data_IF_360588808779
#
_entry.id   IF_360588808779
#
_cell.length_a   1.000
_cell.length_b   1.000
_cell.length_c   1.000
_cell.angle_alpha   90.00
_cell.angle_beta   90.00
_cell.angle_gamma   90.00
#
_symmetry.space_group_name_H-M   'P 1'
#
loop_
_entity.id
_entity.type
_entity.pdbx_description
1 polymer ?
#
# COMPACT_ATOMS: atom_id res chain seq x y z
N UNK A 1 -53.19 -28.55 -36.44
CA UNK A 1 -53.76 -29.06 -35.08
C UNK A 1 -53.07 -28.54 -33.89
N UNK A 2 -53.24 -27.73 -33.74
CA UNK A 2 -53.60 -27.63 -32.24
C UNK A 2 -53.71 -28.89 -30.98
N UNK A 3 -53.07 -28.70 -30.17
CA UNK A 3 -53.35 -28.80 -28.70
C UNK A 3 -52.23 -28.02 -27.53
N UNK A 4 -52.25 -27.24 -27.48
CA UNK A 4 -52.80 -26.99 -26.00
C UNK A 4 -52.56 -27.43 -24.40
N UNK A 5 -52.03 -26.84 -23.48
CA UNK A 5 -51.46 -26.60 -22.13
C UNK A 5 -52.26 -27.94 -21.46
N UNK A 6 -51.59 -27.83 -19.99
CA UNK A 6 -52.32 -27.23 -19.01
C UNK A 6 -51.08 -26.65 -18.03
N UNK A 7 -51.19 -25.50 -17.33
CA UNK A 7 -50.61 -25.18 -16.02
C UNK A 7 -51.13 -26.24 -14.80
N UNK A 8 -50.03 -26.38 -14.07
CA UNK A 8 -50.46 -26.92 -12.41
C UNK A 8 -50.13 -26.04 -11.41
N UNK A 9 -50.77 -25.32 -10.94
CA UNK A 9 -50.47 -24.85 -9.37
C UNK A 9 -50.54 -25.80 -8.42
N UNK A 10 -49.89 -25.57 -7.28
CA UNK A 10 -49.90 -26.34 -5.86
C UNK A 10 -48.75 -26.60 -5.23
N UNK A 11 -48.68 -25.71 -4.06
CA UNK A 11 -49.62 -25.23 -3.06
C UNK A 11 -48.08 -25.08 -1.67
N UNK A 12 -48.64 -24.57 -0.95
CA UNK A 12 -47.48 -23.76 0.25
C UNK A 12 -47.87 -24.97 1.48
N UNK A 13 -46.95 -25.67 2.01
CA UNK A 13 -46.93 -26.35 3.18
C UNK A 13 -45.73 -25.53 4.11
N UNK A 14 -46.92 -25.04 4.97
CA UNK A 14 -45.92 -24.95 6.19
C UNK A 14 -46.14 -26.14 7.36
N UNK A 15 -44.84 -26.45 8.10
CA UNK A 15 -44.95 -26.98 8.78
C UNK A 15 -44.03 -26.70 10.14
N UNK A 16 -44.82 -26.74 10.99
CA UNK A 16 -44.28 -25.91 12.13
C UNK A 16 -42.71 -26.56 13.21
N UNK A 17 -41.80 -26.27 13.49
CA UNK A 17 -41.12 -26.40 14.63
C UNK A 17 -40.98 -27.98 15.63
N UNK A 18 -40.17 -28.32 16.58
CA UNK A 18 -40.20 -27.42 17.80
C UNK A 18 -38.50 -26.75 17.92
N UNK A 19 -38.11 -26.06 18.85
CA UNK A 19 -37.63 -25.85 19.67
C UNK A 19 -37.16 -26.01 20.91
N UNK A 20 -35.86 -26.34 20.95
CA UNK A 20 -34.93 -26.69 22.18
C UNK A 20 -34.00 -25.67 22.42
N UNK A 21 -33.74 -25.18 23.50
CA UNK A 21 -32.19 -24.55 24.32
C UNK A 21 -32.02 -23.36 23.96
N UNK A 22 -32.39 -22.13 25.37
CA UNK A 22 -31.59 -20.87 26.02
C UNK A 22 -30.08 -21.34 26.02
N UNK A 23 -29.62 -20.45 25.76
CA UNK A 23 -28.39 -19.98 26.29
C UNK A 23 -27.93 -18.60 26.17
N UNK A 24 -28.23 -17.62 27.45
CA UNK A 24 -28.18 -16.42 27.56
C UNK A 24 -27.95 -15.57 26.60
N UNK A 25 -28.49 -14.42 26.61
CA UNK A 25 -28.37 -12.78 26.20
C UNK A 25 -27.99 -12.07 26.92
N UNK A 26 -26.46 -12.06 26.64
CA UNK A 26 -25.99 -9.99 26.93
C UNK A 26 -26.33 -9.33 25.74
N UNK A 27 -27.25 -8.65 26.39
CA UNK A 27 -27.94 -6.82 26.20
C UNK A 27 -26.53 -5.97 25.67
N UNK A 28 -26.16 -5.64 25.15
CA UNK A 28 -25.38 -4.14 25.02
C UNK A 28 -26.11 -3.19 25.06
N UNK A 29 -26.44 -2.34 26.69
CA UNK A 29 -27.03 -0.93 26.64
C UNK A 29 -26.41 0.10 26.35
N UNK A 30 -26.90 0.89 25.56
CA UNK A 30 -26.24 2.18 25.03
C UNK A 30 -26.20 2.67 26.54
N UNK A 31 -24.91 3.47 26.79
CA UNK A 31 -25.09 4.15 27.99
C UNK A 31 -24.95 6.09 27.49
N UNK A 32 -25.84 6.44 27.93
CA UNK A 32 -25.60 7.98 27.26
C UNK A 32 -24.43 8.77 28.43
N UNK A 33 -23.87 9.98 27.18
CA UNK A 33 -22.57 10.69 27.83
C UNK A 33 -23.15 11.66 29.01
N UNK A 34 -22.60 11.99 30.54
CA UNK A 34 -22.45 13.24 31.29
C UNK A 34 -23.33 12.32 32.50
N UNK A 35 -21.87 12.22 33.72
CA UNK A 35 -22.46 12.24 34.97
C UNK A 35 -21.06 12.14 35.63
N UNK A 36 -20.72 13.26 36.33
CA UNK A 36 -19.63 13.51 37.08
C UNK A 36 -18.90 12.26 37.90
N UNK A 37 -17.69 12.26 38.18
CA UNK A 37 -16.70 11.59 38.99
C UNK A 37 -16.42 12.05 40.55
N UNK A 38 -17.35 11.08 41.41
CA UNK A 38 -16.57 11.06 42.67
C UNK A 38 -15.23 11.34 42.80
N UNK A 39 -14.61 12.05 43.79
CA UNK A 39 -13.52 12.67 44.56
C UNK A 39 -12.95 11.06 45.12
N UNK A 40 -11.61 11.33 44.62
CA UNK A 40 -10.33 10.24 45.92
C UNK A 40 -10.08 9.14 45.71
N UNK A 41 -9.24 9.20 45.06
CA UNK A 41 -7.86 7.87 44.84
C UNK A 41 -7.06 8.13 44.66
N UNK A 42 -5.57 8.29 45.71
CA UNK A 42 -4.49 8.64 45.09
C UNK A 42 -3.79 7.97 43.80
N UNK A 43 -3.01 8.92 42.76
CA UNK A 43 -2.39 8.48 41.76
C UNK A 43 -0.94 7.62 42.63
N UNK A 44 -0.71 6.59 41.86
CA UNK A 44 0.92 5.91 41.97
C UNK A 44 1.66 6.81 41.11
N UNK A 45 2.97 6.98 41.97
CA UNK A 45 4.17 7.67 41.44
C UNK A 45 4.31 7.57 39.97
N UNK A 46 4.64 8.54 39.12
CA UNK A 46 4.96 8.16 37.87
C UNK A 46 6.71 7.23 38.11
N UNK A 47 6.97 6.05 37.88
CA UNK A 47 8.07 5.78 37.02
C UNK A 47 8.44 6.10 35.83
N UNK A 48 9.81 6.61 35.80
CA UNK A 48 10.53 7.81 34.68
C UNK A 48 10.40 7.13 33.54
N UNK A 49 9.81 7.98 32.56
CA UNK A 49 9.80 7.97 30.90
C UNK A 49 10.79 7.45 30.46
N UNK A 50 10.92 6.23 29.86
CA UNK A 50 12.55 6.09 28.88
C UNK A 50 12.36 7.02 28.15
N UNK A 51 13.47 7.41 27.63
CA UNK A 51 13.94 8.84 26.78
C UNK A 51 13.92 7.70 25.58
N UNK A 52 12.59 8.12 24.81
CA UNK A 52 12.66 7.98 23.38
C UNK A 52 14.26 8.07 22.64
N UNK A 53 14.12 7.14 22.42
CA UNK A 53 15.59 7.19 21.50
C UNK A 53 15.46 8.57 20.10
N UNK A 54 15.89 9.45 20.00
CA UNK A 54 15.97 10.47 19.23
C UNK A 54 16.46 9.76 17.75
N UNK A 55 16.10 9.70 16.57
CA UNK A 55 16.22 9.61 15.54
C UNK A 55 17.21 9.88 15.24
N UNK A 56 18.71 9.00 14.45
CA UNK A 56 19.83 10.07 14.13
C UNK A 56 19.57 11.24 14.02
N UNK A 57 20.41 12.25 13.71
CA UNK A 57 19.99 13.19 13.38
C UNK A 57 20.69 13.66 11.83
N UNK A 58 19.93 13.36 11.04
CA UNK A 58 20.78 12.89 9.62
C UNK A 58 21.27 14.16 9.07
N UNK A 59 22.01 14.62 8.80
CA UNK A 59 22.63 15.95 8.32
C UNK A 59 21.78 16.04 6.65
N UNK A 60 21.91 17.99 7.14
CA UNK A 60 21.26 18.47 6.22
C UNK A 60 21.96 18.05 4.76
N UNK A 61 20.75 18.36 3.64
CA UNK A 61 21.24 18.17 2.34
C UNK A 61 22.71 18.99 1.57
N UNK A 62 23.49 18.17 1.33
CA UNK A 62 25.29 19.08 0.53
C UNK A 62 24.43 19.57 -0.69
N UNK A 63 23.31 18.80 -1.34
CA UNK A 63 22.62 19.47 -3.09
C UNK A 63 21.86 20.90 -2.62
N UNK A 64 22.73 21.58 -3.24
CA UNK A 64 21.35 22.78 -4.38
C UNK A 64 20.16 22.58 -4.33
N UNK A 65 19.30 22.42 -3.95
CA UNK A 65 17.74 22.83 -4.13
C UNK A 65 17.70 23.42 -5.47
N UNK A 66 16.86 22.78 -6.55
CA UNK A 66 16.40 23.20 -7.73
C UNK A 66 15.00 23.89 -7.71
N UNK A 67 15.15 25.10 -7.64
CA UNK A 67 13.73 25.92 -8.00
C UNK A 67 13.00 25.78 -9.35
N UNK A 68 12.43 25.32 -9.80
CA UNK A 68 11.86 25.65 -10.89
C UNK A 68 10.29 25.72 -10.49
N UNK A 69 10.22 26.96 -10.40
CA UNK A 69 8.62 27.92 -10.59
C UNK A 69 8.11 27.89 -9.14
N UNK A 70 7.11 27.01 -8.94
CA UNK A 70 6.96 26.82 -7.39
C UNK A 70 7.20 25.47 -7.03
N UNK A 71 7.87 24.51 -8.06
CA UNK A 71 8.67 23.75 -7.45
C UNK A 71 9.83 24.03 -6.35
N UNK A 72 10.26 22.96 -5.61
CA UNK A 72 11.86 22.82 -5.06
C UNK A 72 12.06 21.12 -4.99
N UNK A 73 13.12 21.17 -5.95
CA UNK A 73 13.11 19.25 -5.94
C UNK A 73 15.03 19.76 -5.11
N UNK A 74 14.94 18.60 -4.79
CA UNK A 74 16.39 17.93 -3.79
C UNK A 74 16.40 16.11 -4.20
N UNK A 75 17.51 16.26 -5.28
CA UNK A 75 18.11 14.80 -5.45
C UNK A 75 19.48 14.86 -5.23
N UNK A 76 19.42 14.20 -3.78
CA UNK A 76 20.83 13.73 -3.08
C UNK A 76 21.18 12.32 -2.77
N UNK A 77 21.64 11.74 -4.05
CA UNK A 77 21.59 10.06 -3.51
C UNK A 77 22.62 9.87 -3.05
N UNK A 78 23.98 10.75 -2.45
CA UNK A 78 25.20 10.15 -1.86
C UNK A 78 24.70 11.05 -0.03
N UNK A 79 24.02 12.02 0.04
CA UNK A 79 23.49 12.34 1.45
C UNK A 79 21.76 10.91 1.33
N UNK A 80 21.45 10.84 0.57
CA UNK A 80 20.18 9.78 1.05
C UNK A 80 18.91 10.22 1.16
N UNK A 81 18.92 11.36 0.48
CA UNK A 81 18.01 12.38 0.59
C UNK A 81 17.18 13.22 -0.74
N UNK A 82 15.54 12.89 -1.00
CA UNK A 82 15.09 13.65 -2.11
C UNK A 82 13.86 14.11 -1.61
N UNK A 83 13.92 15.11 -1.89
CA UNK A 83 12.73 15.98 -1.53
C UNK A 83 12.41 16.72 -2.71
N UNK A 84 10.35 16.99 -3.11
CA UNK A 84 9.59 17.50 -4.00
C UNK A 84 8.89 18.32 -3.06
N UNK A 85 8.37 19.64 -3.25
CA UNK A 85 7.38 20.37 -2.87
C UNK A 85 6.93 21.39 -3.97
N UNK A 86 5.95 21.47 -3.90
CA UNK A 86 4.95 22.41 -4.57
C UNK A 86 3.53 22.60 -4.25
N UNK A 87 3.32 23.91 -4.52
CA UNK A 87 2.52 24.88 -3.11
C UNK A 87 1.09 24.53 -4.56
N UNK A 88 0.91 24.69 -5.97
CA UNK A 88 0.16 24.88 -6.69
C UNK A 88 -0.69 23.13 -6.48
N UNK A 89 0.46 22.01 -6.71
CA UNK A 89 -0.03 21.16 -6.28
C UNK A 89 -0.73 20.38 -5.02
N UNK A 90 -0.19 21.39 -3.76
CA UNK A 90 -0.68 20.95 -2.45
C UNK A 90 0.36 19.46 -2.12
N UNK A 91 1.50 19.22 -2.88
CA UNK A 91 2.34 17.94 -2.68
C UNK A 91 3.65 18.15 -2.11
N UNK A 92 3.77 17.21 -0.88
CA UNK A 92 4.86 17.55 -0.77
C UNK A 92 5.55 15.86 -0.58
N UNK A 93 6.52 15.41 -1.21
CA UNK A 93 7.34 14.42 -0.91
C UNK A 93 8.35 14.40 -0.35
N UNK A 94 8.73 13.98 0.83
CA UNK A 94 10.39 13.17 1.58
C UNK A 94 10.93 12.06 1.45
N UNK A 95 11.86 11.86 0.88
CA UNK A 95 12.56 10.64 1.12
C UNK A 95 13.77 10.43 1.76
N UNK A 96 14.15 9.52 2.46
CA UNK A 96 15.06 9.51 3.41
C UNK A 96 15.94 7.87 3.55
N UNK A 97 16.98 7.47 2.77
CA UNK A 97 17.55 6.39 2.73
C UNK A 97 18.24 6.38 3.89
N UNK A 98 17.56 4.78 4.53
CA UNK A 98 18.10 4.61 5.92
C UNK A 98 18.33 3.33 6.07
N UNK A 99 19.30 2.95 7.17
CA UNK A 99 20.29 1.86 7.17
C UNK A 99 20.18 1.52 9.02
N UNK A 100 20.10 -0.21 9.26
CA UNK A 100 20.75 -0.55 10.27
C UNK A 100 21.98 -1.60 9.66
N UNK A 101 22.66 -1.84 11.16
CA UNK A 101 24.22 -2.67 11.28
C UNK A 101 23.55 -4.08 11.28
N UNK A 102 22.56 -4.25 12.42
CA UNK A 102 22.47 -5.67 12.86
C UNK A 102 20.70 -5.94 13.23
N UNK A 103 19.94 -6.38 12.37
CA UNK A 103 20.67 -7.09 11.07
C UNK A 103 20.66 -5.95 9.92
N UNK A 104 21.64 -6.48 9.08
CA UNK A 104 21.79 -5.05 8.00
C UNK A 104 20.80 -5.24 6.72
N UNK A 105 19.66 -4.01 7.66
CA UNK A 105 18.84 -3.58 6.36
C UNK A 105 19.10 -1.93 5.42
N UNK A 106 18.88 -1.94 4.73
CA UNK A 106 18.90 -0.81 3.87
C UNK A 106 17.74 -0.34 3.64
N UNK A 107 16.89 0.99 3.53
CA UNK A 107 15.30 0.69 3.00
C UNK A 107 15.30 2.47 2.51
N UNK A 108 14.40 2.94 1.97
CA UNK A 108 13.72 4.42 1.36
C UNK A 108 12.33 4.30 2.45
N UNK A 109 11.93 5.53 3.17
CA UNK A 109 10.79 5.73 3.21
C UNK A 109 10.55 7.23 2.64
N UNK A 110 9.14 7.10 1.99
CA UNK A 110 9.12 8.18 1.88
C UNK A 110 7.70 8.71 2.76
N UNK A 111 7.98 10.06 3.47
CA UNK A 111 7.18 10.73 3.90
C UNK A 111 5.76 11.67 2.61
N UNK A 112 4.30 11.53 3.04
CA UNK A 112 3.65 11.94 1.13
C UNK A 112 2.71 12.95 1.69
N UNK A 113 2.59 13.89 1.76
CA UNK A 113 1.65 14.84 2.11
C UNK A 113 0.74 15.43 0.94
N UNK A 114 -0.41 15.48 0.72
CA UNK A 114 -0.92 15.03 -0.98
C UNK A 114 -2.44 16.54 -0.22
N UNK A 115 -3.01 15.90 -1.62
CA UNK A 115 -4.26 17.09 -1.17
C UNK A 115 -4.91 16.50 -2.05
N UNK A 116 -6.63 17.14 -1.92
CA UNK A 116 -7.82 16.96 -2.72
C UNK A 116 -7.67 16.57 -4.63
N UNK A 117 -6.88 17.55 -4.49
CA UNK A 117 -6.75 18.22 -5.90
C UNK A 117 -5.48 17.22 -7.22
N UNK A 118 -4.62 16.99 -5.86
CA UNK A 118 -3.37 15.74 -6.49
C UNK A 118 -3.46 13.98 -5.14
N UNK A 119 -4.07 13.43 -5.86
CA UNK A 119 -5.00 12.63 -5.11
C UNK A 119 -3.36 11.18 -5.30
N UNK A 120 -3.76 10.12 -5.00
CA UNK A 120 -2.72 8.86 -5.35
C UNK A 120 -3.55 8.85 -6.76
N UNK A 121 -2.59 8.17 -7.92
CA UNK A 121 -2.76 8.03 -9.00
C UNK A 121 -2.34 5.84 -9.22
N UNK A 122 -3.35 5.73 -9.92
CA UNK A 122 -2.90 4.19 -10.00
C UNK A 122 -2.61 4.21 -11.69
N UNK A 123 -1.44 4.30 -12.09
CA UNK A 123 -1.40 4.07 -13.68
C UNK A 123 -0.52 2.56 -13.64
N UNK A 124 -1.16 2.64 -14.85
CA UNK A 124 -1.14 1.78 -15.82
C UNK A 124 -0.10 1.28 -17.02
N UNK A 125 0.68 -0.20 -16.92
CA UNK A 125 1.61 0.33 -17.97
C UNK A 125 1.01 0.12 -19.10
N UNK A 126 -0.30 -0.62 -18.95
CA UNK A 126 -1.08 0.09 -20.63
C UNK A 126 -2.65 0.54 -20.24
N UNK A 127 -2.40 1.68 -20.53
CA UNK A 127 -3.51 2.35 -20.14
C UNK A 127 -4.85 1.97 -20.77
N UNK A 128 -4.89 1.95 -22.69
CA UNK A 128 -5.78 1.47 -23.03
C UNK A 128 -6.53 -0.22 -22.72
N UNK A 129 -5.94 -0.93 -21.77
CA UNK A 129 -6.23 -2.31 -21.12
C UNK A 129 -5.88 -2.22 -19.73
N UNK A 130 -6.32 -1.63 -18.49
CA UNK A 130 -5.49 -1.70 -17.16
C UNK A 130 -6.01 -3.09 -16.72
N UNK A 131 -4.47 -3.54 -16.09
CA UNK A 131 -4.22 -4.83 -15.25
C UNK A 131 -3.54 -5.55 -16.31
N UNK A 132 -3.52 -5.03 -18.08
CA UNK A 132 -2.79 -6.20 -19.01
C UNK A 132 -1.22 -5.57 -19.28
N UNK A 133 -0.53 -6.05 -20.04
CA UNK A 133 0.57 -5.33 -20.32
C UNK A 133 1.69 -4.70 -19.01
N UNK A 134 2.81 -4.68 -19.69
CA UNK A 134 3.97 -4.45 -18.46
C UNK A 134 5.34 -3.56 -19.44
N UNK A 135 5.32 -2.72 -18.33
CA UNK A 135 6.59 -2.25 -18.71
C UNK A 135 7.71 -1.53 -17.84
N UNK A 136 8.70 -1.38 -18.14
CA UNK A 136 9.95 -0.87 -16.76
C UNK A 136 9.29 0.11 -15.96
N UNK A 137 9.40 0.37 -14.62
CA UNK A 137 8.85 1.25 -13.45
C UNK A 137 9.32 2.80 -14.43
N UNK A 138 9.97 2.94 -14.56
CA UNK A 138 11.30 3.85 -14.91
C UNK A 138 10.04 4.67 -16.13
N UNK A 139 9.83 3.83 -17.35
CA UNK A 139 8.93 3.96 -18.58
C UNK A 139 7.66 4.87 -17.96
N UNK A 140 6.71 3.95 -16.92
CA UNK A 140 5.54 4.32 -16.59
C UNK A 140 5.61 5.36 -15.58
N UNK A 141 6.68 5.74 -14.77
CA UNK A 141 6.71 6.69 -14.17
C UNK A 141 7.45 8.06 -14.69
N UNK A 142 8.01 8.21 -16.10
CA UNK A 142 8.70 9.08 -17.08
C UNK A 142 7.22 9.65 -18.06
N UNK A 143 6.79 8.53 -18.65
CA UNK A 143 5.76 8.71 -19.72
C UNK A 143 4.63 9.47 -19.03
N UNK A 144 4.18 9.15 -17.75
CA UNK A 144 3.31 9.94 -16.74
C UNK A 144 3.75 11.53 -16.23
N UNK A 145 4.87 11.97 -16.04
CA UNK A 145 6.00 12.49 -15.70
C UNK A 145 5.63 12.52 -14.34
N UNK A 146 5.46 11.31 -13.42
CA UNK A 146 4.69 11.01 -12.25
C UNK A 146 6.29 11.56 -11.09
N UNK A 147 6.68 12.27 -10.28
CA UNK A 147 7.21 13.14 -9.54
C UNK A 147 7.59 11.32 -8.67
N UNK A 148 6.45 10.91 -7.67
CA UNK A 148 6.95 9.79 -6.73
C UNK A 148 6.07 8.66 -7.57
N UNK A 149 6.88 7.46 -7.21
CA UNK A 149 5.93 6.72 -7.60
C UNK A 149 6.10 4.94 -6.88
N UNK A 150 5.92 3.96 -6.54
CA UNK A 150 5.76 2.58 -5.91
C UNK A 150 5.48 1.89 -6.95
N UNK A 151 5.82 0.44 -7.02
CA UNK A 151 5.17 -0.44 -7.53
C UNK A 151 3.80 -0.81 -6.95
N UNK A 152 2.19 -1.40 -7.93
CA UNK A 152 1.70 -1.94 -7.19
C UNK A 152 1.25 -3.15 -6.62
N UNK A 153 0.22 -3.90 -7.54
CA UNK A 153 -0.01 -5.00 -6.73
C UNK A 153 0.81 -5.98 -7.74
N UNK A 154 -0.02 -7.57 -7.95
CA UNK A 154 0.67 -9.11 -8.23
C UNK A 154 1.40 -8.62 -9.90
N UNK A 155 2.36 -9.56 -9.90
CA UNK A 155 2.97 -9.01 -11.12
C UNK A 155 2.79 -11.03 -11.55
N UNK A 156 3.01 -11.35 -10.44
CA UNK A 156 3.37 -13.03 -10.92
C UNK A 156 2.30 -13.66 -12.32
N UNK A 157 1.21 -13.31 -11.13
CA UNK A 157 0.03 -14.63 -11.72
C UNK A 157 -0.41 -13.27 -13.43
N UNK A 158 -0.12 -12.02 -13.00
CA UNK A 158 -0.70 -11.54 -14.31
C UNK A 158 0.78 -11.50 -15.75
N UNK A 159 1.57 -11.79 -15.43
CA UNK A 159 3.07 -12.34 -16.35
C UNK A 159 2.89 -13.45 -16.87
N UNK A 160 2.86 -15.00 -16.04
CA UNK A 160 2.85 -15.83 -16.52
C UNK A 160 1.68 -16.98 -16.51
N UNK A 161 0.38 -16.41 -16.22
CA UNK A 161 -1.06 -17.03 -16.16
C UNK A 161 -1.45 -16.41 -17.13
N UNK A 162 -1.15 -15.08 -17.37
CA UNK A 162 -2.21 -14.17 -18.01
C UNK A 162 -3.56 -14.46 -17.04
N UNK A 163 -3.79 -14.42 -15.81
CA UNK A 163 -4.73 -14.33 -14.78
C UNK A 163 -4.51 -13.25 -14.04
N UNK A 164 -5.89 -12.53 -13.95
CA UNK A 164 -6.07 -11.35 -12.78
C UNK A 164 -6.62 -12.14 -11.80
N UNK A 165 -5.42 -11.83 -10.89
CA UNK A 165 -5.70 -12.60 -9.26
C UNK A 165 -6.02 -11.36 -8.46
N UNK A 166 -6.91 -11.37 -7.59
CA UNK A 166 -7.50 -10.04 -6.46
C UNK A 166 -8.37 -9.46 -7.30
N UNK A 167 -8.97 -8.44 -6.14
CA UNK A 167 -10.28 -7.59 -6.41
C UNK A 167 -8.82 -6.44 -7.24
N UNK A 168 -9.31 -5.81 -8.55
CA UNK A 168 -9.18 -4.55 -8.84
C UNK A 168 -10.25 -4.06 -9.32
N UNK A 169 -9.68 -2.54 -8.72
CA UNK A 169 -10.72 -1.57 -9.27
C UNK A 169 -9.86 -0.24 -9.34
N UNK A 170 -9.92 0.20 -10.56
CA UNK A 170 -9.40 1.27 -11.51
C UNK A 170 -10.64 2.49 -11.28
N UNK A 171 -9.95 3.89 -10.65
CA UNK A 171 -11.16 4.86 -11.19
C UNK A 171 -12.93 4.63 -11.28
N UNK A 172 -13.26 3.77 -9.87
CA UNK A 172 -14.36 3.40 -10.24
C UNK A 172 -14.76 2.26 -11.20
N UNK A 173 -13.68 1.36 -11.93
CA UNK A 173 -14.02 0.67 -12.81
C UNK A 173 -13.69 -0.43 -12.69
N UNK A 174 -14.17 -1.56 -12.52
CA UNK A 174 -14.17 -2.99 -11.96
C UNK A 174 -13.09 -4.01 -12.62
N UNK A 175 -12.23 -4.12 -12.78
CA UNK A 175 -10.76 -4.51 -13.61
C UNK A 175 -10.85 -6.16 -13.61
N UNK A 176 -11.06 -6.40 -12.12
CA UNK A 176 -10.93 -8.08 -11.46
C UNK A 176 -11.43 -8.19 -10.33
N UNK A 177 -13.13 -9.15 -10.53
CA UNK A 177 -13.53 -9.69 -8.81
C UNK A 177 -13.31 -10.67 -8.66
N UNK A 178 -11.55 -11.07 -9.08
CA UNK A 178 -11.50 -12.63 -8.93
C UNK A 178 -10.79 -12.64 -7.02
N UNK A 179 -11.39 -13.12 -6.11
CA UNK A 179 -11.18 -13.41 -4.92
C UNK A 179 -10.07 -14.83 -4.60
N UNK A 180 -10.28 -15.75 -6.02
CA UNK A 180 -9.22 -16.99 -5.78
C UNK A 180 -8.22 -17.65 -5.58
N UNK A 181 -8.10 -17.31 -4.27
CA UNK A 181 -6.32 -17.82 -3.94
C UNK A 181 -6.15 -18.60 -4.61
N UNK A 182 -4.59 -18.57 -5.06
CA UNK A 182 -3.95 -19.56 -5.32
C UNK A 182 -3.95 -21.02 -4.62
N UNK A 183 -3.77 -22.24 -5.22
CA UNK A 183 -3.67 -23.43 -3.61
C UNK A 183 -2.10 -23.03 -3.25
N UNK A 184 -1.34 -22.55 -3.92
CA UNK A 184 0.08 -21.88 -3.49
C UNK A 184 0.26 -21.76 -2.53
N UNK A 185 0.38 -22.02 -1.19
CA UNK A 185 1.10 -20.95 -0.29
C UNK A 185 1.96 -20.35 0.15
N UNK A 186 2.49 -20.28 -0.40
CA UNK A 186 3.99 -18.75 -1.00
C UNK A 186 3.19 -18.21 -1.92
N UNK A 187 2.31 -18.05 -2.08
CA UNK A 187 1.71 -16.86 -2.30
C UNK A 187 0.71 -15.79 -1.97
N UNK A 188 0.82 -14.18 -1.93
CA UNK A 188 0.03 -13.07 -1.17
C UNK A 188 -1.09 -14.05 -0.55
N UNK A 189 -1.54 -13.31 0.65
CA UNK A 189 -3.47 -13.50 0.83
C UNK A 189 -4.38 -12.67 0.06
N UNK A 190 -3.77 -12.19 -0.77
CA UNK A 190 -4.68 -11.41 -1.74
C UNK A 190 -5.54 -10.53 -0.51
N UNK A 191 -5.37 -9.96 0.49
CA UNK A 191 -5.63 -8.54 1.27
C UNK A 191 -5.62 -7.70 0.35
N UNK A 192 -6.46 -6.50 0.72
CA UNK A 192 -7.11 -5.46 -0.18
C UNK A 192 -6.45 -4.57 0.21
N UNK A 193 -6.37 -3.14 -0.18
CA UNK A 193 -6.22 -1.79 0.23
C UNK A 193 -7.11 -1.13 -0.63
N UNK A 194 -8.29 0.04 -0.16
CA UNK A 194 -9.18 0.33 -0.84
C UNK A 194 -8.65 1.96 -0.45
N UNK A 195 -9.28 2.90 -1.58
CA UNK A 195 -9.18 4.03 -1.76
C UNK A 195 -10.23 4.72 -2.44
N UNK A 196 -10.17 6.10 -1.23
CA UNK A 196 -11.48 6.76 -1.61
C UNK A 196 -11.21 8.04 -1.72
N UNK A 197 -12.32 8.68 -2.41
CA UNK A 197 -12.16 10.10 -2.92
C UNK A 197 -11.58 11.07 -2.02
N UNK A 198 -11.88 11.27 -0.75
CA UNK A 198 -11.67 11.83 0.63
C UNK A 198 -10.20 11.54 0.90
N UNK A 199 -9.73 10.65 0.47
CA UNK A 199 -8.01 10.62 0.39
C UNK A 199 -7.55 9.36 1.21
N UNK A 200 -8.81 8.92 1.94
CA UNK A 200 -8.69 7.48 3.04
C UNK A 200 -8.03 6.45 2.13
N UNK A 201 -7.63 5.95 2.71
CA UNK A 201 -7.61 4.50 2.51
C UNK A 201 -7.62 3.48 3.61
N UNK A 202 -8.01 2.22 3.29
CA UNK A 202 -8.85 1.11 4.30
C UNK A 202 -8.18 0.09 3.91
N UNK A 203 -7.60 -0.86 4.81
CA UNK A 203 -7.53 -2.36 4.48
C UNK A 203 -8.17 -3.77 4.74
N UNK A 204 -8.65 -4.51 3.89
CA UNK A 204 -9.73 -5.61 4.30
C UNK A 204 -8.63 -7.03 3.68
N UNK A 205 -9.68 -7.93 4.58
CA UNK A 205 -9.57 -9.21 4.40
C UNK A 205 -9.92 -9.31 2.59
N UNK A 206 -9.10 -10.69 2.09
CA UNK A 206 -9.08 -10.77 1.31
C UNK A 206 -10.44 -11.55 0.60
N UNK A 207 -11.53 -12.29 1.91
CA UNK A 207 -12.56 -12.45 1.39
C UNK A 207 -13.95 -11.43 2.35
N UNK A 208 -13.69 -10.72 2.52
CA UNK A 208 -14.88 -9.66 3.54
C UNK A 208 -15.60 -9.11 2.91
N UNK A 209 -14.90 -8.84 1.47
CA UNK A 209 -15.70 -7.40 0.64
C UNK A 209 -15.35 -8.14 -0.62
N UNK A 210 -16.55 -7.85 -1.52
CA UNK A 210 -16.65 -8.14 -3.40
C UNK A 210 -16.50 -6.76 -4.09
N UNK A 211 -16.30 -7.09 -5.23
CA UNK A 211 -15.88 -5.86 -5.96
C UNK A 211 -16.76 -4.69 -5.82
N UNK A 212 -18.08 -5.52 -5.88
CA UNK A 212 -19.24 -4.37 -6.13
C UNK A 212 -19.50 -3.79 -4.98
N UNK A 213 -19.30 -4.58 -3.55
CA UNK A 213 -19.73 -3.94 -1.94
C UNK A 213 -18.51 -2.63 -2.05
N UNK A 214 -17.51 -2.70 -2.73
CA UNK A 214 -16.23 -1.91 -2.38
C UNK A 214 -16.63 -0.45 -3.24
N UNK A 215 -17.57 -0.65 -4.61
CA UNK A 215 -18.06 0.41 -5.21
C UNK A 215 -19.08 1.01 -4.48
N UNK A 216 -19.73 -0.23 -3.89
CA UNK A 216 -20.92 0.81 -3.21
C UNK A 216 -20.74 1.38 -1.71
N UNK A 217 -19.21 1.09 -1.54
CA UNK A 217 -19.04 2.12 -0.33
C UNK A 217 -18.02 2.98 -0.83
N UNK A 218 -17.89 3.31 -1.81
CA UNK A 218 -17.57 4.85 -3.14
C UNK A 218 -15.77 4.62 -3.16
N UNK A 219 -15.30 3.42 -3.31
CA UNK A 219 -14.23 2.60 -3.12
C UNK A 219 -13.60 3.64 -5.02
N UNK A 220 -12.44 4.53 -5.01
CA UNK A 220 -12.30 4.50 -6.39
C UNK A 220 -11.30 3.90 -7.25
N UNK A 221 -10.10 3.02 -5.98
CA UNK A 221 -9.22 2.17 -6.25
C UNK A 221 -9.64 1.34 -5.31
N UNK A 222 -9.16 -0.11 -5.58
CA UNK A 222 -8.68 -0.86 -4.51
C UNK A 222 -7.82 -1.88 -5.29
N UNK A 223 -6.62 -2.35 -4.64
CA UNK A 223 -5.48 -3.39 -4.85
C UNK A 223 -5.52 -4.53 -4.12
N UNK A 224 -5.15 -5.74 -4.67
CA UNK A 224 -5.06 -6.62 -3.74
C UNK A 224 -3.34 -7.37 -4.28
N UNK A 225 -2.72 -7.67 -2.54
CA UNK A 225 -1.49 -8.18 -2.57
C UNK A 225 -1.37 -8.84 -1.34
N UNK A 226 -1.17 -8.12 -0.22
CA UNK A 226 -1.18 -8.30 1.18
C UNK A 226 0.40 -8.84 1.85
N UNK A 227 0.38 -9.72 2.94
CA UNK A 227 -0.76 -9.48 3.89
C UNK A 227 -0.96 -7.81 4.05
N UNK A 228 -2.03 -7.70 4.54
CA UNK A 228 -2.16 -6.60 5.68
C UNK A 228 -1.21 -6.19 6.30
N UNK A 229 -0.17 -4.67 7.09
CA UNK A 229 0.49 -5.06 7.66
C UNK A 229 -0.10 -4.15 9.46
N UNK A 230 -0.80 -3.34 8.63
CA UNK A 230 -1.61 -2.83 10.04
C UNK A 230 -3.50 -2.36 9.74
N UNK A 231 -4.15 -2.46 10.26
CA UNK A 231 -5.77 -2.28 10.49
C UNK A 231 -6.04 -1.19 11.53
N UNK A 232 -6.50 -0.15 11.69
CA UNK A 232 -6.64 0.53 12.53
C UNK A 232 -5.77 0.76 13.20
N UNK A 233 -4.57 0.79 13.31
CA UNK A 233 -3.26 0.90 13.98
C UNK A 233 -3.03 -0.24 14.81
N UNK A 234 -3.54 -1.23 14.75
CA UNK A 234 -3.35 -2.39 15.27
C UNK A 234 -2.31 -3.43 14.41
N UNK A 235 -1.09 -3.82 14.71
CA UNK A 235 -0.63 -4.89 13.72
C UNK A 235 -1.44 -6.28 13.74
N UNK A 236 -1.19 -7.13 12.26
CA UNK A 236 -1.57 -8.14 11.91
C UNK A 236 -1.39 -8.97 12.83
N UNK A 237 -1.95 -9.92 13.01
CA UNK A 237 -2.07 -11.06 14.22
C UNK A 237 -1.12 -11.71 13.58
N UNK A 238 -1.15 -12.33 12.58
CA UNK A 238 -0.91 -13.41 11.47
C UNK A 238 -0.05 -13.92 10.58
N UNK A 239 1.47 -13.02 11.09
CA UNK A 239 2.40 -13.07 10.48
C UNK A 239 3.26 -14.53 10.68
N UNK A 240 2.39 -15.29 9.62
CA UNK A 240 2.79 -17.02 9.73
C UNK A 240 4.63 -17.01 9.45
N UNK A 241 4.82 -18.06 9.48
CA UNK A 241 5.95 -18.72 9.32
C UNK A 241 6.57 -18.67 7.97
N UNK A 242 5.68 -18.42 7.02
CA UNK A 242 6.00 -18.02 5.89
C UNK A 242 6.57 -16.67 5.35
N UNK A 243 6.07 -15.35 6.50
CA UNK A 243 6.67 -14.05 6.33
C UNK A 243 7.49 -13.89 7.03
N UNK A 244 8.94 -14.62 7.52
CA UNK A 244 9.73 -14.49 7.96
C UNK A 244 10.99 -14.08 7.21
N UNK A 245 10.76 -14.80 6.19
CA UNK A 245 11.36 -14.26 4.37
C UNK A 245 12.04 -13.32 4.66
N UNK A 246 13.62 -13.00 3.92
CA UNK A 246 13.63 -11.61 4.51
C UNK A 246 14.32 -11.34 2.57
N UNK A 247 13.79 -9.99 2.61
CA UNK A 247 13.64 -10.39 1.06
C UNK A 247 13.28 -8.63 0.94
N UNK A 248 13.49 -8.29 -0.46
CA UNK A 248 13.14 -6.74 -0.77
C UNK A 248 11.48 -6.91 -0.67
N UNK A 249 10.99 -5.43 -0.26
CA UNK A 249 9.14 -5.12 0.06
C UNK A 249 9.24 -3.79 -0.26
N UNK A 250 7.79 -3.93 -0.15
CA UNK A 250 6.97 -2.57 -0.25
C UNK A 250 6.24 -2.57 -0.22
N UNK A 251 5.77 -1.47 0.94
CA UNK A 251 4.44 -1.22 1.70
C UNK A 251 3.67 0.11 1.28
N UNK A 252 2.76 0.31 1.35
CA UNK A 252 2.06 1.69 1.60
C UNK A 252 1.06 2.01 2.57
N UNK A 253 1.07 2.89 3.66
CA UNK A 253 0.60 3.20 4.79
C UNK A 253 -0.34 4.25 4.82
N UNK A 254 -1.53 4.69 5.19
CA UNK A 254 -1.77 5.70 5.74
C UNK A 254 -1.80 6.17 6.94
N UNK A 255 -1.28 7.62 7.64
CA UNK A 255 -1.21 8.60 8.84
C UNK A 255 -2.80 8.72 8.96
N UNK A 256 -3.03 9.54 8.23
CA UNK A 256 -4.27 10.42 7.80
C UNK A 256 -4.91 10.85 6.21
N UNK A 257 -5.95 11.00 6.03
CA UNK A 257 -6.46 11.15 4.36
C UNK A 257 -5.65 12.27 3.89
N UNK A 258 -5.12 12.03 2.77
CA UNK A 258 -3.80 12.60 2.18
C UNK A 258 -2.72 12.69 2.58
N UNK A 259 -2.25 11.71 3.93
CA UNK A 259 -0.93 11.42 4.02
C UNK A 259 -0.50 10.34 4.16
N UNK A 260 0.57 9.60 3.47
CA UNK A 260 0.86 8.50 3.45
C UNK A 260 2.14 8.68 3.57
N UNK A 261 2.32 6.83 3.92
CA UNK A 261 3.74 6.41 3.94
C UNK A 261 4.06 5.53 3.11
N UNK A 262 5.26 5.35 2.34
CA UNK A 262 5.50 4.25 1.91
C UNK A 262 7.29 3.86 2.38
N UNK A 263 6.86 3.02 1.91
CA UNK A 263 8.25 1.88 2.31
C UNK A 263 9.27 1.15 1.10
N UNK A 264 10.81 1.37 0.91
CA UNK A 264 10.88 0.43 -0.17
C UNK A 264 12.12 -0.40 0.73
N UNK A 265 11.96 -1.45 0.76
CA UNK A 265 13.70 -2.04 1.43
C UNK A 265 13.88 -2.76 0.29
N UNK A 266 15.51 -2.63 0.46
CA UNK A 266 16.40 -3.80 -0.19
C UNK A 266 16.88 -4.52 -0.09
N UNK A 267 16.84 -6.10 -0.58
CA UNK A 267 17.12 -6.92 -0.13
C UNK A 267 17.92 -8.07 -0.97
N UNK A 268 18.70 -8.97 -0.04
CA UNK A 268 19.58 -9.87 -1.39
C UNK A 268 20.89 -9.96 -1.81
N UNK A 269 21.45 -9.00 -1.20
CA UNK A 269 22.45 -7.93 -1.52
C UNK A 269 23.31 -7.90 -0.87
N UNK A 270 24.43 -7.34 -0.75
CA UNK A 270 26.04 -7.08 0.66
C UNK A 270 25.46 -5.84 0.85
N UNK A 271 24.64 -4.98 1.05
CA UNK A 271 24.07 -4.03 1.89
C UNK A 271 23.17 -4.13 2.95
N UNK A 272 22.27 -5.12 2.04
CA UNK A 272 20.82 -5.41 3.00
C UNK A 272 20.34 -6.52 2.80
N UNK A 273 20.09 -7.48 3.75
CA UNK A 273 19.25 -8.59 3.66
C UNK A 273 18.05 -8.68 3.27
N UNK A 274 17.36 -7.33 3.35
CA UNK A 274 15.94 -7.47 3.39
C UNK A 274 14.98 -7.27 4.88
N UNK A 275 13.98 -7.19 4.60
CA UNK A 275 12.78 -7.59 6.06
C UNK A 275 11.96 -8.16 5.61
N UNK A 276 11.79 -8.53 7.22
CA UNK A 276 10.51 -9.66 6.90
C UNK A 276 8.91 -8.89 7.51
N UNK A 277 7.80 -9.29 7.10
CA UNK A 277 6.55 -8.67 7.10
C UNK A 277 6.43 -7.71 8.54
N UNK A 278 7.02 -8.63 9.77
CA UNK A 278 6.76 -8.24 10.96
C UNK A 278 7.64 -7.02 11.20
N UNK A 279 9.05 -7.01 10.51
CA UNK A 279 9.33 -5.52 10.64
C UNK A 279 8.90 -4.59 9.77
N UNK A 280 8.55 -4.69 8.75
CA UNK A 280 7.94 -3.75 7.93
C UNK A 280 6.62 -3.16 8.68
N UNK A 281 5.79 -4.11 9.44
CA UNK A 281 4.62 -3.52 10.18
C UNK A 281 5.14 -2.34 11.17
N UNK A 282 6.18 -2.91 11.98
CA UNK A 282 6.84 -1.93 13.37
C UNK A 282 7.13 -1.26 12.63
N UNK A 283 7.87 -0.80 11.88
CA UNK A 283 8.32 0.38 10.72
C UNK A 283 7.11 1.24 10.35
N UNK A 284 6.31 0.90 9.94
CA UNK A 284 4.90 1.68 9.74
C UNK A 284 4.41 1.87 11.19
N UNK A 285 4.19 1.02 12.19
CA UNK A 285 3.74 1.79 13.28
C UNK A 285 4.28 2.68 14.03
N UNK A 286 5.71 2.52 14.00
CA UNK A 286 6.61 3.54 13.83
C UNK A 286 6.67 4.77 13.75
N UNK A 287 5.69 5.09 12.39
CA UNK A 287 5.47 6.31 11.49
C UNK A 287 4.47 6.89 11.98
N UNK A 288 3.31 6.02 12.88
CA UNK A 288 2.00 6.74 12.62
C UNK A 288 1.08 6.25 12.20
N UNK A 289 1.26 5.53 11.18
CA UNK A 289 0.42 4.67 10.05
C UNK A 289 -0.42 4.08 10.54
N UNK A 290 -1.55 4.02 10.34
CA UNK A 290 -2.72 3.06 10.75
C UNK A 290 -3.15 2.21 9.85
N UNK A 291 -3.66 2.27 8.71
CA UNK A 291 -3.52 1.40 7.62
C UNK A 291 -2.43 1.14 7.05
N UNK A 292 -2.23 -0.17 6.77
CA UNK A 292 -0.97 -0.26 5.76
C UNK A 292 -1.20 -1.81 5.12
N UNK A 293 -0.57 -2.08 4.25
CA UNK A 293 -0.28 -3.38 3.46
C UNK A 293 0.65 -3.39 2.50
N UNK A 294 1.21 -4.72 2.53
CA UNK A 294 2.67 -4.89 1.86
C UNK A 294 2.08 -5.36 0.11
N UNK A 295 3.11 -4.67 -0.68
CA UNK A 295 3.09 -4.99 -2.32
C UNK A 295 3.63 -5.69 -2.60
N UNK A 296 3.74 -5.97 -4.00
CA UNK A 296 4.83 -6.69 -4.60
C UNK A 296 6.33 -6.51 -4.72
N UNK A 297 7.07 -7.93 -3.95
CA UNK A 297 8.06 -7.77 -3.38
C UNK A 297 8.96 -7.99 -4.56
N UNK A 298 10.46 -8.71 -3.58
CA UNK A 298 11.55 -9.30 -4.54
C UNK A 298 12.26 -8.45 -5.63
N UNK A 299 12.17 -8.73 -6.90
CA UNK A 299 12.48 -8.41 -8.45
C UNK A 299 11.69 -7.26 -9.02
N UNK A 300 10.31 -7.04 -8.24
CA UNK A 300 9.47 -5.82 -8.42
C UNK A 300 9.35 -4.89 -7.73
N UNK A 301 9.63 -5.34 -6.75
CA UNK A 301 10.29 -3.95 -5.71
C UNK A 301 11.08 -2.92 -6.20
N UNK A 302 10.21 -1.65 -6.39
CA UNK A 302 10.64 -0.05 -6.83
C UNK A 302 10.39 0.82 -5.78
N UNK A 303 11.16 1.77 -5.41
CA UNK A 303 10.48 3.09 -5.46
C UNK A 303 11.24 4.10 -6.45
N UNK A 304 10.17 5.23 -6.87
CA UNK A 304 10.92 5.83 -7.98
C UNK A 304 10.74 6.92 -7.46
N UNK A 305 11.29 8.51 -8.15
CA UNK A 305 11.60 9.81 -7.61
C UNK A 305 12.05 10.37 -8.85
N UNK A 306 11.64 11.23 -9.55
CA UNK A 306 11.36 12.21 -10.49
C UNK A 306 12.12 11.21 -11.60
N UNK A 307 10.88 10.04 -11.77
CA UNK A 307 11.42 8.94 -12.85
C UNK A 307 12.67 8.38 -12.67
N UNK A 308 13.17 8.29 -11.74
CA UNK A 308 14.67 7.36 -11.69
C UNK A 308 14.16 6.72 -10.35
N UNK A 309 14.81 4.78 -10.33
CA UNK A 309 14.55 4.32 -9.52
C UNK A 309 15.35 4.69 -8.65
N UNK A 310 15.00 3.69 -7.06
CA UNK A 310 16.10 4.97 -5.72
C UNK A 310 16.63 3.41 -5.03
N UNK A 311 17.79 3.35 -5.43
CA UNK A 311 18.47 2.12 -5.16
C UNK A 311 19.90 2.04 -5.05
N UNK A 312 20.77 1.36 -4.42
CA UNK A 312 22.20 1.12 -4.27
C UNK A 312 22.39 0.28 -5.27
N UNK A 313 22.80 0.99 -6.56
CA UNK A 313 23.30 0.52 -7.43
C UNK A 313 24.67 -0.38 -7.19
N UNK A 314 24.75 -1.83 -7.71
CA UNK A 314 25.80 -2.26 -7.73
C UNK A 314 26.93 -1.45 -8.71
N UNK A 315 28.13 -0.87 -8.07
CA UNK A 315 28.95 -0.13 -8.92
C UNK A 315 29.45 -0.42 -10.66
N UNK A 316 29.19 -1.59 -10.68
CA UNK A 316 29.05 -1.79 -12.40
C UNK A 316 27.93 -1.78 -12.99
N UNK A 317 26.77 -1.10 -12.41
CA UNK A 317 25.73 -0.85 -13.42
C UNK A 317 25.18 -1.35 -13.22
N UNK A 318 25.28 -2.96 -13.33
CA UNK A 318 24.54 -4.17 -13.71
C UNK A 318 23.35 -4.40 -13.39
N UNK A 319 22.16 -3.76 -13.44
CA UNK A 319 21.05 -4.61 -12.86
C UNK A 319 20.60 -5.81 -13.35
N UNK A 320 20.65 -6.48 -12.74
CA UNK A 320 20.58 -8.57 -12.75
C UNK A 320 19.25 -8.03 -12.02
N UNK A 321 18.10 -8.78 -13.20
CA UNK A 321 16.51 -8.92 -12.83
C UNK A 321 15.78 -7.61 -12.49
N UNK A 322 15.99 -6.81 -13.51
CA UNK A 322 14.52 -5.97 -13.60
C UNK A 322 13.68 -6.93 -13.99
N UNK A 323 12.41 -6.45 -13.41
CA UNK A 323 10.52 -6.73 -14.00
C UNK A 323 10.37 -5.67 -14.23
N UNK A 324 9.71 -5.93 -15.14
CA UNK A 324 8.41 -4.78 -15.49
C UNK A 324 7.43 -4.86 -14.76
N UNK A 325 6.75 -4.27 -14.56
CA UNK A 325 5.63 -3.92 -13.72
C UNK A 325 4.41 -3.19 -14.96
N UNK A 326 2.87 -3.87 -13.84
CA UNK A 326 1.30 -3.67 -14.45
C UNK A 326 1.46 -2.22 -14.30
N UNK A 327 1.54 -1.55 -13.55
CA UNK A 327 1.31 -0.53 -13.30
C UNK A 327 1.78 -0.02 -11.59
N UNK A 328 1.70 1.20 -11.45
CA UNK A 328 2.46 1.87 -10.44
C UNK A 328 1.23 2.51 -9.23
N UNK A 329 1.65 2.82 -8.19
CA UNK A 329 0.97 4.27 -7.27
C UNK A 329 2.01 5.11 -7.23
N UNK A 330 1.20 6.23 -8.17
CA UNK A 330 2.17 7.28 -8.00
C UNK A 330 1.26 9.03 -7.49
N UNK A 331 2.15 9.90 -7.33
CA UNK A 331 1.30 10.92 -6.81
C UNK A 331 2.60 12.23 -7.37
N UNK A 332 1.58 13.46 -7.78
CA UNK A 332 2.40 14.93 -8.53
C UNK A 332 2.70 14.30 -10.22
N UNK A 333 2.97 15.53 -10.42
CA UNK A 333 3.21 15.72 -12.19
C UNK A 333 4.18 17.31 -11.92
N UNK A 334 5.62 16.65 -12.63
CA UNK A 334 6.35 17.53 -12.73
C UNK A 334 6.83 17.34 -14.55
N UNK A 335 6.95 18.84 -15.36
CA UNK A 335 7.64 19.12 -16.61
C UNK A 335 9.17 18.63 -16.06
N UNK A 336 9.97 18.86 -15.06
CA UNK A 336 11.40 18.40 -14.77
C UNK A 336 11.43 17.03 -14.85
N UNK A 337 10.59 15.74 -14.57
CA UNK A 337 10.58 14.41 -15.06
C UNK A 337 11.27 14.43 -15.95
N UNK A 338 12.39 13.61 -16.31
CA UNK A 338 12.98 13.64 -17.89
C UNK A 338 12.14 12.35 -18.88
N UNK A 339 12.05 12.79 -19.94
CA UNK A 339 11.61 11.78 -20.70
C UNK A 339 12.21 10.58 -20.70
N UNK A 340 11.64 9.16 -21.32
CA UNK A 340 11.90 7.91 -21.50
C UNK A 340 12.43 8.01 -22.46
N UNK A 341 13.76 7.63 -22.75
CA UNK A 341 14.97 7.68 -24.20
C UNK A 341 14.66 5.96 -24.45
N UNK A 342 14.76 5.08 -23.75
CA UNK A 342 15.11 3.52 -24.05
C UNK A 342 16.57 3.42 -23.80
N UNK A 343 17.39 4.44 -23.65
CA UNK A 343 18.82 3.90 -23.25
C UNK A 343 19.84 3.53 -22.13
N UNK A 344 18.43 3.24 -20.99
CA UNK A 344 18.80 3.03 -19.47
C UNK A 344 18.80 1.45 -19.33
N UNK A 345 18.46 0.34 -20.79
CA UNK A 345 18.26 -0.65 -20.74
C UNK A 345 19.62 -1.84 -20.25
#
# INVERSE_FOLDING_TARGET
MRLLRPMALWLILLLCLPAVGLGEGGTYELVPAGTRAPDGVEAPQSTEASEASAAPDTPAPASEAIAAGDETIIDDFDAGYWLYESQSQGLRVEIRRCTTDDPKVLWYEADIQTCADTPLEFLSANPDNPGRGFRYPERVARDSKAVFAINDDQFAHRMYKHDTVGIIIRDGNIISSNTRKSGNKSWPTLDTAAFFADGSMQVFLSKDVTAEEYLAMGAQNVLSFGPYLLKNGEMNPQFGTRMTDRENRVALGMIEPYHYVALYVEGRNKYSRGADMKWLAEKMLEKGVTDAINLDGGATACMLFMGKKLRITNPEGKVRNERSVSGLIAVGHSDQVPEYTGLEE
#
